data_IF_702310978086
#
_entry.id   IF_702310978086
#
_cell.length_a   1.000
_cell.length_b   1.000
_cell.length_c   1.000
_cell.angle_alpha   90.00
_cell.angle_beta   90.00
_cell.angle_gamma   90.00
#
_symmetry.space_group_name_H-M   'P 1'
#
loop_
_entity.id
_entity.type
_entity.pdbx_description
1 polymer ?
#
# COMPACT_ATOMS: atom_id res chain seq x y z
N UNK A 1 18.59 -20.12 27.95
CA UNK A 1 18.54 -19.18 27.34
C UNK A 1 18.10 -18.46 27.37
N UNK A 2 17.76 -17.29 28.18
CA UNK A 2 16.40 -16.08 28.72
C UNK A 2 16.05 -15.79 27.50
N UNK A 3 14.34 -15.81 27.69
CA UNK A 3 13.49 -14.98 26.77
C UNK A 3 13.37 -13.74 27.13
N UNK A 4 13.28 -12.72 25.74
CA UNK A 4 13.60 -11.39 26.10
C UNK A 4 12.30 -10.80 25.81
N UNK A 5 11.09 -10.91 26.43
CA UNK A 5 9.98 -10.22 26.37
C UNK A 5 10.15 -8.80 26.52
N UNK A 6 9.66 -7.65 25.69
CA UNK A 6 9.76 -6.26 25.66
C UNK A 6 8.38 -5.52 25.29
N UNK A 7 7.89 -4.66 26.35
CA UNK A 7 6.79 -3.88 25.68
C UNK A 7 6.87 -2.53 25.65
N UNK A 8 5.75 -2.43 24.22
CA UNK A 8 6.01 -1.11 23.97
C UNK A 8 4.91 -0.57 24.15
N UNK A 9 4.89 0.71 24.94
CA UNK A 9 3.90 1.71 25.30
C UNK A 9 3.85 2.97 24.22
N UNK A 10 2.24 2.84 23.52
CA UNK A 10 2.63 3.64 22.07
C UNK A 10 0.73 5.06 22.79
N UNK A 11 1.40 6.03 22.75
CA UNK A 11 0.04 7.15 22.55
C UNK A 11 -0.38 7.50 20.99
N UNK A 12 -1.64 7.56 20.78
CA UNK A 12 -2.38 7.53 20.08
C UNK A 12 -2.68 9.29 19.37
N UNK A 13 -2.06 9.70 18.97
CA UNK A 13 -1.97 11.18 18.79
C UNK A 13 -3.39 11.93 18.52
N UNK A 14 -4.46 11.40 17.89
CA UNK A 14 -5.65 11.65 17.35
C UNK A 14 -6.95 11.21 19.15
N UNK A 15 -6.28 10.13 19.91
CA UNK A 15 -6.93 10.26 20.93
C UNK A 15 -6.64 9.85 22.53
N UNK A 16 -5.59 10.49 22.19
CA UNK A 16 -4.78 9.99 23.64
C UNK A 16 -4.96 8.84 24.63
N UNK A 17 -5.06 7.93 23.43
CA UNK A 17 -5.40 6.33 24.51
C UNK A 17 -3.74 5.55 24.33
N UNK A 18 -3.17 5.04 25.39
CA UNK A 18 -2.33 4.30 25.19
C UNK A 18 -2.19 2.81 25.06
N UNK A 19 -1.26 2.17 24.02
CA UNK A 19 -1.77 1.02 23.50
C UNK A 19 -0.12 0.37 23.66
N UNK A 20 -0.55 -1.24 25.28
CA UNK A 20 0.40 -1.51 25.43
C UNK A 20 0.52 -3.07 24.49
N UNK A 21 1.49 -3.51 23.63
CA UNK A 21 1.77 -4.61 23.00
C UNK A 21 3.19 -4.96 24.04
N UNK A 22 2.59 -6.70 24.18
CA UNK A 22 3.68 -6.91 24.44
C UNK A 22 4.11 -8.23 23.09
N UNK A 23 4.90 -8.11 22.87
CA UNK A 23 6.17 -9.16 21.48
C UNK A 23 7.00 -10.29 22.23
N UNK A 24 6.77 -11.73 22.04
CA UNK A 24 7.51 -12.79 22.49
C UNK A 24 8.34 -13.40 21.38
N UNK A 25 9.35 -12.91 21.18
CA UNK A 25 10.47 -13.13 20.02
C UNK A 25 10.66 -14.62 20.86
N UNK A 26 9.88 -15.75 20.20
CA UNK A 26 9.94 -16.80 19.97
C UNK A 26 11.07 -17.29 18.96
N UNK A 27 12.52 -16.90 19.12
CA UNK A 27 13.24 -17.98 18.07
C UNK A 27 13.35 -19.58 18.74
N UNK A 28 12.96 -20.50 17.55
CA UNK A 28 13.04 -22.15 17.42
C UNK A 28 11.62 -22.42 18.05
N UNK A 29 10.73 -23.01 16.56
CA UNK A 29 9.85 -23.93 16.70
C UNK A 29 10.20 -24.45 15.47
N UNK A 30 11.03 -25.65 15.11
CA UNK A 30 10.86 -26.36 13.92
C UNK A 30 9.76 -26.77 13.28
N UNK A 31 9.04 -26.77 11.82
CA UNK A 31 7.91 -27.13 11.33
C UNK A 31 7.22 -26.17 10.75
N UNK A 32 7.24 -25.25 10.35
CA UNK A 32 6.66 -24.91 8.92
C UNK A 32 7.55 -23.66 8.15
N UNK A 33 8.15 -24.02 6.75
CA UNK A 33 9.13 -22.68 6.20
C UNK A 33 7.85 -22.28 5.45
N UNK A 34 7.42 -21.07 5.82
CA UNK A 34 6.22 -20.25 5.30
C UNK A 34 7.29 -19.89 4.51
N UNK A 35 6.85 -20.29 2.89
CA UNK A 35 7.80 -19.82 1.88
C UNK A 35 8.53 -18.59 1.86
N UNK A 36 9.22 -17.92 1.76
CA UNK A 36 9.44 -16.09 1.86
C UNK A 36 9.17 -15.66 0.22
N UNK A 37 8.34 -15.21 0.78
CA UNK A 37 7.53 -14.39 -0.59
C UNK A 37 9.38 -13.47 -1.07
N UNK A 38 10.23 -13.67 -2.05
CA UNK A 38 11.26 -12.93 -1.66
C UNK A 38 10.81 -11.49 -2.48
N UNK A 39 11.73 -10.10 -2.00
CA UNK A 39 11.06 -9.16 -2.45
C UNK A 39 12.39 -8.47 -3.32
N UNK A 40 11.42 -8.96 -4.49
CA UNK A 40 12.70 -8.41 -6.06
C UNK A 40 11.74 -8.18 -6.74
N UNK A 41 12.49 -6.55 -7.45
CA UNK A 41 12.20 -6.58 -8.65
C UNK A 41 12.11 -7.24 -10.10
N UNK A 42 10.82 -7.06 -10.36
CA UNK A 42 10.29 -7.56 -12.18
C UNK A 42 11.44 -6.89 -12.94
N UNK A 43 11.88 -7.67 -13.63
CA UNK A 43 13.30 -7.25 -15.02
C UNK A 43 12.84 -8.21 -16.04
N UNK A 44 12.67 -8.01 -17.19
CA UNK A 44 12.09 -6.49 -17.22
C UNK A 44 10.51 -6.07 -16.75
N UNK A 45 10.88 -4.69 -15.95
CA UNK A 45 9.55 -4.23 -15.25
C UNK A 45 8.22 -4.64 -16.68
N UNK A 46 7.31 -5.40 -16.18
CA UNK A 46 5.96 -5.72 -16.94
C UNK A 46 5.29 -4.08 -17.71
N UNK A 47 4.71 -4.10 -18.62
CA UNK A 47 3.48 -3.24 -18.99
C UNK A 47 2.40 -3.57 -18.50
N UNK A 48 1.57 -2.11 -17.78
CA UNK A 48 0.23 -2.28 -17.17
C UNK A 48 -0.76 -1.87 -17.76
N UNK A 49 -1.80 -2.21 -18.05
CA UNK A 49 -2.93 -1.78 -18.80
C UNK A 49 -3.73 -1.21 -17.66
N UNK A 50 -3.97 -0.18 -16.96
CA UNK A 50 -5.10 -0.13 -16.46
C UNK A 50 -6.52 0.49 -17.01
N UNK A 51 -7.56 -0.08 -16.25
CA UNK A 51 -8.58 0.45 -16.84
C UNK A 51 -9.06 1.27 -15.88
N UNK A 52 -9.08 2.98 -16.21
CA UNK A 52 -9.48 3.79 -15.02
C UNK A 52 -11.04 4.09 -15.22
N UNK A 53 -11.38 4.48 -13.83
CA UNK A 53 -12.92 4.41 -13.23
C UNK A 53 -14.07 4.81 -14.27
N UNK A 54 -13.76 6.17 -15.24
CA UNK A 54 -14.39 6.14 -16.72
C UNK A 54 -14.19 5.96 -17.34
N UNK A 55 -13.36 4.72 -17.48
CA UNK A 55 -13.27 3.77 -18.57
C UNK A 55 -14.24 2.26 -18.71
N UNK A 56 -14.32 2.36 -17.49
CA UNK A 56 -15.16 0.34 -16.62
C UNK A 56 -16.53 0.53 -16.97
N UNK A 57 -16.65 -0.36 -17.97
CA UNK A 57 -18.24 -0.66 -18.50
C UNK A 57 -19.18 -1.32 -16.72
N UNK A 58 -20.33 -1.24 -16.83
CA UNK A 58 -21.00 -0.90 -16.07
C UNK A 58 -20.95 -2.17 -14.75
N UNK A 59 -20.34 -3.39 -15.60
CA UNK A 59 -20.04 -4.55 -14.36
C UNK A 59 -18.69 -4.41 -13.70
N UNK A 60 -17.50 -3.96 -14.57
CA UNK A 60 -16.70 -3.56 -13.79
C UNK A 60 -17.01 -2.15 -12.81
N UNK A 61 -17.54 -1.26 -13.24
CA UNK A 61 -17.85 0.14 -11.93
C UNK A 61 -18.34 -0.38 -10.87
N UNK A 62 -19.52 -1.62 -10.74
CA UNK A 62 -20.07 -2.15 -9.31
C UNK A 62 -18.94 -2.54 -8.84
N UNK A 63 -17.90 -3.58 -9.25
CA UNK A 63 -16.87 -3.64 -8.78
C UNK A 63 -16.23 -2.66 -7.88
N UNK A 64 -15.66 -2.29 -8.85
CA UNK A 64 -15.09 -0.52 -8.19
C UNK A 64 -15.63 -0.20 -7.08
N UNK A 65 -17.15 0.17 -7.35
CA UNK A 65 -17.71 0.68 -5.86
C UNK A 65 -17.17 -0.08 -4.75
N UNK A 66 -17.98 -0.79 -4.79
CA UNK A 66 -17.80 -2.13 -3.95
C UNK A 66 -16.21 -2.13 -2.79
N UNK A 67 -15.26 -2.10 -4.17
CA UNK A 67 -13.74 -2.33 -3.43
C UNK A 67 -13.61 -0.86 -2.98
N UNK A 68 -13.95 0.07 -3.48
CA UNK A 68 -13.82 1.57 -2.72
C UNK A 68 -14.54 1.50 -1.02
N UNK A 69 -15.64 1.08 -1.25
CA UNK A 69 -16.58 0.77 0.40
C UNK A 69 -15.87 -0.24 1.26
N UNK A 70 -14.99 -1.73 0.85
CA UNK A 70 -14.42 -2.36 1.17
C UNK A 70 -13.29 -1.82 1.99
N UNK A 71 -12.51 -1.16 1.00
CA UNK A 71 -11.67 -0.83 1.53
C UNK A 71 -11.23 1.21 1.63
N UNK A 72 -12.21 1.25 2.19
CA UNK A 72 -12.73 2.78 2.63
C UNK A 72 -11.82 3.77 2.16
N UNK A 73 -11.79 3.78 0.96
CA UNK A 73 -11.25 4.72 -0.25
C UNK A 73 -11.98 4.99 -0.90
N UNK A 74 -11.41 6.65 -1.46
CA UNK A 74 -12.48 7.68 -1.91
C UNK A 74 -12.05 7.80 -3.75
N UNK A 75 -11.13 6.47 -4.26
CA UNK A 75 -10.33 6.20 -5.37
C UNK A 75 -9.94 4.88 -5.82
N UNK A 76 -9.89 4.36 -7.00
CA UNK A 76 -9.44 3.23 -7.68
C UNK A 76 -7.86 3.28 -7.13
N UNK A 77 -6.94 2.30 -6.85
CA UNK A 77 -5.66 2.33 -6.56
C UNK A 77 -5.63 1.96 -8.54
N UNK A 78 -3.77 2.02 -8.50
CA UNK A 78 -3.57 1.83 -9.92
C UNK A 78 -3.00 0.33 -10.07
N UNK A 79 -3.15 -0.35 -9.25
CA UNK A 79 -2.92 -1.85 -8.98
C UNK A 79 -4.24 -2.05 -8.90
N UNK A 80 -5.42 -1.98 -8.42
CA UNK A 80 -6.71 -2.78 -8.53
C UNK A 80 -7.14 -2.15 -10.38
N UNK A 81 -7.49 -1.35 -11.09
CA UNK A 81 -7.24 -1.05 -12.48
C UNK A 81 -6.44 -1.79 -13.32
N UNK A 82 -5.44 -1.84 -12.82
CA UNK A 82 -4.48 -2.61 -14.05
C UNK A 82 -4.28 -4.54 -13.29
N UNK A 83 -5.00 -4.69 -12.16
CA UNK A 83 -5.44 -6.28 -12.50
C UNK A 83 -7.00 -6.33 -12.83
N UNK A 84 -7.98 -4.74 -13.22
CA UNK A 84 -8.94 -5.56 -14.14
C UNK A 84 -8.92 -4.92 -15.46
N UNK A 85 -7.62 -5.50 -16.21
CA UNK A 85 -7.42 -5.93 -17.08
C UNK A 85 -7.73 -7.14 -17.07
N UNK A 86 -6.87 -8.03 -16.64
CA UNK A 86 -7.33 -9.35 -16.46
C UNK A 86 -8.66 -9.45 -15.88
N UNK A 87 -9.73 -9.75 -16.43
CA UNK A 87 -11.20 -9.48 -16.06
C UNK A 87 -11.31 -10.54 -15.29
N UNK A 88 -11.42 -12.11 -15.21
CA UNK A 88 -11.34 -13.20 -14.53
C UNK A 88 -10.97 -13.19 -13.40
N UNK A 89 -9.57 -13.27 -13.35
CA UNK A 89 -8.38 -12.69 -12.24
C UNK A 89 -9.15 -11.90 -11.14
N UNK A 90 -9.44 -10.58 -11.98
CA UNK A 90 -9.64 -9.50 -10.71
C UNK A 90 -11.08 -9.50 -10.10
N UNK A 91 -12.33 -10.59 -11.03
CA UNK A 91 -13.53 -10.37 -10.54
C UNK A 91 -13.18 -11.84 -9.41
N UNK A 92 -12.34 -13.22 -9.64
CA UNK A 92 -12.23 -14.29 -8.97
C UNK A 92 -11.39 -13.38 -7.56
N UNK A 93 -10.61 -12.63 -7.58
CA UNK A 93 -9.70 -12.02 -6.42
C UNK A 93 -10.56 -11.25 -5.42
N UNK A 94 -11.45 -10.50 -5.85
CA UNK A 94 -12.31 -9.88 -5.64
C UNK A 94 -13.26 -10.31 -4.72
N UNK A 95 -14.00 -11.60 -5.60
CA UNK A 95 -14.87 -12.23 -4.88
C UNK A 95 -14.03 -12.93 -3.54
N UNK A 96 -13.28 -12.92 -3.35
CA UNK A 96 -12.39 -13.97 -1.78
C UNK A 96 -12.43 -13.01 -1.42
N UNK A 97 -11.73 -11.59 -1.87
CA UNK A 97 -11.15 -10.70 -0.54
C UNK A 97 -12.60 -10.07 -0.41
N UNK A 98 -13.65 -10.00 -0.78
CA UNK A 98 -14.97 -9.06 -0.37
C UNK A 98 -15.25 -9.19 0.91
N UNK A 99 -15.82 -10.55 1.37
CA UNK A 99 -16.14 -11.17 2.63
C UNK A 99 -14.95 -10.72 3.62
N UNK A 100 -13.79 -10.63 3.03
CA UNK A 100 -12.43 -10.67 4.54
C UNK A 100 -12.55 -8.79 5.05
N UNK A 101 -12.54 -8.23 3.75
CA UNK A 101 -12.73 -6.78 3.66
C UNK A 101 -12.98 -5.77 5.01
N UNK A 102 -14.54 -6.63 5.24
CA UNK A 102 -15.58 -6.26 6.49
C UNK A 102 -15.00 -6.69 7.81
N UNK A 103 -13.80 -7.85 8.04
CA UNK A 103 -13.65 -8.27 8.97
C UNK A 103 -12.65 -7.34 9.55
N UNK A 104 -13.22 -7.32 10.96
CA UNK A 104 -12.18 -6.68 12.14
C UNK A 104 -10.74 -7.21 11.61
N UNK A 105 -10.37 -9.06 11.61
CA UNK A 105 -8.99 -9.37 11.07
C UNK A 105 -8.45 -8.40 9.63
N UNK A 106 -8.98 -7.93 8.77
CA UNK A 106 -8.40 -7.23 7.99
C UNK A 106 -8.67 -5.50 8.05
N UNK A 107 -8.65 -4.97 9.11
CA UNK A 107 -9.02 -3.56 9.89
C UNK A 107 -7.91 -3.54 10.36
N UNK A 108 -7.30 -4.52 11.35
CA UNK A 108 -6.32 -4.58 12.08
C UNK A 108 -4.82 -5.00 11.14
N UNK A 109 -4.92 -5.77 10.35
CA UNK A 109 -4.18 -6.04 9.64
C UNK A 109 -3.26 -4.75 8.87
N UNK A 110 -4.37 -3.76 8.57
CA UNK A 110 -4.10 -2.56 7.99
C UNK A 110 -3.60 -1.61 8.37
N UNK A 111 -4.26 -1.15 9.93
CA UNK A 111 -3.50 -0.51 11.13
C UNK A 111 -2.08 -1.24 11.23
N UNK A 112 -1.97 -2.50 11.83
CA UNK A 112 -0.62 -3.17 11.56
C UNK A 112 0.40 -3.00 11.09
N UNK A 113 0.03 -2.95 9.38
CA UNK A 113 1.09 -2.56 8.27
C UNK A 113 1.48 -1.22 8.07
N UNK A 114 0.37 -0.23 8.37
CA UNK A 114 0.74 1.42 8.59
C UNK A 114 1.38 1.40 9.80
N UNK A 115 1.22 0.91 10.70
CA UNK A 115 2.17 0.90 12.12
C UNK A 115 3.49 0.39 11.53
N UNK A 116 3.91 -0.49 10.82
CA UNK A 116 4.63 -0.73 10.62
C UNK A 116 5.59 0.27 9.93
N UNK A 117 5.20 0.74 8.57
CA UNK A 117 5.43 1.46 7.49
C UNK A 117 6.20 3.02 8.29
N UNK A 118 5.41 3.35 9.15
CA UNK A 118 5.39 4.41 10.20
C UNK A 118 6.76 4.24 10.90
N UNK A 119 6.73 3.25 11.55
CA UNK A 119 8.11 2.93 12.21
C UNK A 119 9.42 2.94 11.34
N UNK A 120 9.23 2.33 10.38
CA UNK A 120 10.17 2.60 9.48
C UNK A 120 10.79 3.96 9.10
N UNK A 121 9.78 4.73 8.18
CA UNK A 121 9.78 6.14 7.83
C UNK A 121 10.78 6.55 9.55
N UNK A 122 10.24 6.46 10.61
CA UNK A 122 10.99 7.00 11.76
C UNK A 122 12.74 6.77 11.52
N UNK A 123 12.74 5.59 11.57
CA UNK A 123 14.10 5.25 11.94
C UNK A 123 14.84 5.51 10.32
N UNK A 124 14.32 6.49 9.34
CA UNK A 124 15.54 6.73 8.17
C UNK A 124 15.63 8.72 8.53
N UNK A 125 14.98 8.58 9.96
CA UNK A 125 15.64 10.41 9.89
C UNK A 125 14.64 11.14 8.99
N UNK A 126 13.33 11.59 8.42
CA UNK A 126 13.03 12.46 7.26
C UNK A 126 13.30 14.01 7.67
N UNK A 127 13.68 15.05 7.42
CA UNK A 127 13.64 16.33 7.43
C UNK A 127 12.19 17.05 7.93
N UNK A 128 12.16 17.51 8.96
CA UNK A 128 10.92 18.13 8.97
C UNK A 128 11.45 19.67 8.35
N UNK A 129 9.84 19.56 7.43
CA UNK A 129 9.39 20.91 6.44
C UNK A 129 8.51 21.70 6.82
N UNK A 130 8.03 21.54 7.82
CA UNK A 130 6.42 22.71 8.41
C UNK A 130 6.65 23.81 8.65
N UNK A 131 7.92 24.46 9.37
CA UNK A 131 8.42 25.41 9.68
C UNK A 131 9.01 26.15 8.84
N UNK A 132 9.40 25.82 7.20
CA UNK A 132 9.93 26.34 5.79
C UNK A 132 8.43 26.50 5.10
N UNK A 133 7.73 25.67 5.20
CA UNK A 133 5.91 25.83 4.69
C UNK A 133 5.69 27.44 4.83
N UNK A 134 6.06 27.41 6.08
CA UNK A 134 5.26 28.50 6.77
C UNK A 134 6.42 29.88 6.74
N UNK A 135 7.48 30.01 6.38
CA UNK A 135 8.05 30.72 5.87
C UNK A 135 7.87 31.39 4.42
N UNK A 136 7.18 30.14 4.28
CA UNK A 136 7.03 30.12 2.53
C UNK A 136 5.59 31.35 2.03
N UNK A 137 4.79 31.01 3.35
CA UNK A 137 3.47 31.53 3.27
C UNK A 137 2.53 30.87 3.32
N UNK A 138 2.62 29.54 3.48
CA UNK A 138 1.13 28.65 3.99
C UNK A 138 0.98 28.86 5.38
N UNK A 139 -0.39 28.98 4.58
CA UNK A 139 -1.01 28.81 6.27
C UNK A 139 -1.21 27.96 7.25
N UNK A 140 -1.99 27.71 7.94
CA UNK A 140 -2.74 26.71 8.83
C UNK A 140 -3.66 25.67 7.96
N UNK A 141 -4.59 26.09 7.38
CA UNK A 141 -5.50 25.39 6.44
C UNK A 141 -4.53 24.64 5.85
N UNK A 142 -3.72 25.30 4.74
CA UNK A 142 -3.15 24.82 3.66
C UNK A 142 -2.30 23.59 3.81
N UNK A 143 -1.65 23.62 5.55
CA UNK A 143 -0.56 22.73 5.51
C UNK A 143 -1.52 21.52 6.41
N UNK A 144 -2.72 21.65 6.76
CA UNK A 144 -3.62 20.92 7.48
C UNK A 144 -4.30 20.02 5.97
N UNK A 145 -4.24 20.75 4.89
CA UNK A 145 -5.43 20.01 3.87
C UNK A 145 -3.64 19.47 2.96
N UNK A 146 -2.69 18.94 3.26
CA UNK A 146 -1.17 18.52 3.16
C UNK A 146 -1.35 17.30 3.65
N UNK A 147 -1.66 18.05 5.20
CA UNK A 147 -1.47 16.58 5.96
C UNK A 147 -2.85 15.60 5.70
N UNK A 148 -3.83 15.87 5.66
CA UNK A 148 -4.94 15.10 5.16
C UNK A 148 -4.96 14.39 3.92
N UNK A 149 -3.82 15.06 3.51
CA UNK A 149 -3.96 14.55 1.81
C UNK A 149 -2.76 13.27 2.12
N UNK A 150 -2.12 13.40 2.42
CA UNK A 150 -1.26 12.28 3.32
C UNK A 150 -1.69 11.39 4.64
N UNK A 151 -2.52 11.87 4.93
CA UNK A 151 -3.06 10.62 5.99
C UNK A 151 -4.23 9.90 4.83
N UNK A 152 -4.98 10.52 3.92
CA UNK A 152 -5.35 9.53 2.56
C UNK A 152 -4.61 8.35 2.09
N UNK A 153 -3.36 8.55 1.75
CA UNK A 153 -2.41 7.57 1.13
C UNK A 153 -1.95 6.66 2.28
N UNK A 154 -1.50 7.17 3.49
CA UNK A 154 -0.95 6.38 4.48
C UNK A 154 -1.77 5.37 5.04
N UNK A 155 -3.33 5.74 5.03
CA UNK A 155 -4.29 4.50 5.54
C UNK A 155 -4.81 3.53 4.21
N UNK A 156 -5.09 4.33 2.85
CA UNK A 156 -5.88 3.71 1.97
C UNK A 156 -5.06 3.01 1.09
N UNK A 157 -3.30 3.16 1.50
CA UNK A 157 -2.81 1.97 0.15
C UNK A 157 -2.39 1.04 0.98
N UNK A 158 -2.60 0.66 2.85
CA UNK A 158 -2.74 -0.32 2.99
C UNK A 158 -3.67 -2.03 2.71
N UNK A 159 -4.66 -1.40 2.58
CA UNK A 159 -5.95 -2.48 1.72
C UNK A 159 -5.14 -3.09 0.28
N UNK A 160 -4.71 -2.34 -0.37
CA UNK A 160 -4.15 -2.57 -1.68
C UNK A 160 -2.71 -3.13 -1.70
N UNK A 161 -2.10 -3.08 -0.84
CA UNK A 161 -0.60 -3.70 -0.40
C UNK A 161 -1.20 -5.44 -0.02
N UNK A 162 -2.26 -5.41 0.68
CA UNK A 162 -2.76 -7.04 1.37
C UNK A 162 -2.76 -7.21 0.15
N UNK A 163 -4.08 -6.94 -0.60
CA UNK A 163 -4.57 -7.33 -2.18
C UNK A 163 -3.35 -8.35 -3.23
N UNK A 164 -2.39 -7.23 -3.14
CA UNK A 164 -0.98 -7.53 -3.73
C UNK A 164 -0.74 -8.19 -3.45
N UNK A 165 -0.43 -8.92 -2.25
CA UNK A 165 0.05 -9.65 -1.32
C UNK A 165 -0.21 -10.87 -1.34
N UNK A 166 -2.01 -10.72 -1.15
CA UNK A 166 -2.36 -12.00 -1.46
C UNK A 166 -2.79 -12.81 -2.76
N UNK A 167 -3.16 -11.82 -3.59
CA UNK A 167 -2.55 -12.11 -4.87
C UNK A 167 -1.88 -13.23 -5.30
N UNK A 168 -0.37 -12.60 -4.94
CA UNK A 168 1.31 -13.36 -5.18
C UNK A 168 1.07 -14.49 -4.30
N UNK A 169 1.29 -14.54 -3.21
CA UNK A 169 0.56 -15.73 -2.66
C UNK A 169 -0.23 -16.63 -3.56
N UNK A 170 -1.89 -16.63 -3.59
CA UNK A 170 -2.24 -17.45 -4.47
C UNK A 170 -1.56 -18.20 -5.97
N UNK A 171 -1.05 -16.97 -6.76
CA UNK A 171 -0.70 -17.11 -7.80
C UNK A 171 0.67 -18.41 -7.79
N UNK A 172 1.64 -17.68 -6.72
CA UNK A 172 2.52 -19.03 -6.32
C UNK A 172 2.33 -19.91 -5.74
N UNK A 173 0.90 -20.57 -5.89
CA UNK A 173 0.51 -21.84 -4.98
C UNK A 173 0.95 -21.65 -3.25
N UNK A 174 0.88 -20.85 -2.58
CA UNK A 174 1.12 -20.79 -1.61
C UNK A 174 -0.22 -21.19 -0.52
N UNK A 175 -0.54 -21.60 -0.08
CA UNK A 175 -2.04 -21.89 0.87
C UNK A 175 -2.41 -20.37 1.15
N UNK A 176 -3.51 -20.55 1.55
CA UNK A 176 -4.42 -19.06 2.30
C UNK A 176 -5.18 -19.94 3.65
N UNK A 177 -4.46 -20.21 4.31
CA UNK A 177 -4.90 -21.01 5.74
C UNK A 177 -5.35 -20.20 6.83
N UNK A 178 -5.29 -18.98 7.00
CA UNK A 178 -4.84 -17.88 8.25
C UNK A 178 -6.17 -18.49 8.47
N UNK A 179 -6.01 -18.01 10.11
CA UNK A 179 -7.25 -17.82 11.26
C UNK A 179 -7.31 -17.22 11.60
N UNK A 180 -7.17 -15.81 11.14
CA UNK A 180 -7.59 -14.56 11.26
C UNK A 180 -9.41 -14.34 11.97
N UNK A 181 -9.93 -13.40 12.90
CA UNK A 181 -11.00 -13.46 13.35
C UNK A 181 -12.07 -13.24 12.28
N UNK A 182 -12.95 -14.24 11.67
CA UNK A 182 -13.83 -13.68 10.68
C UNK A 182 -15.29 -12.96 11.54
N UNK A 183 -15.37 -12.15 12.71
CA UNK A 183 -16.01 -11.37 13.14
C UNK A 183 -16.09 -9.64 12.27
N UNK A 184 -16.95 -9.82 12.06
CA UNK A 184 -17.78 -8.43 10.75
C UNK A 184 -16.83 -7.45 11.74
N UNK A 185 -16.62 -6.44 11.00
CA UNK A 185 -16.83 -5.09 11.74
C UNK A 185 -17.65 -4.00 10.73
N UNK A 186 -18.29 -2.95 11.21
CA UNK A 186 -18.73 -1.85 10.21
C UNK A 186 -17.73 -1.10 9.38
N UNK A 187 -18.46 -1.15 7.75
CA UNK A 187 -17.16 -1.11 6.74
C UNK A 187 -17.14 0.47 7.36
N UNK A 188 -15.56 0.16 6.95
CA UNK A 188 -15.08 1.51 7.00
C UNK A 188 -16.05 2.60 6.81
N UNK A 189 -16.21 3.86 7.21
CA UNK A 189 -16.63 5.17 6.35
C UNK A 189 -15.56 5.87 5.83
N UNK A 190 -15.79 6.64 4.54
CA UNK A 190 -15.16 6.69 3.26
C UNK A 190 -15.44 8.47 4.45
N UNK A 191 -14.41 8.65 5.04
CA UNK A 191 -14.79 10.16 5.66
C UNK A 191 -13.67 11.04 4.69
N UNK A 192 -12.60 10.43 3.71
CA UNK A 192 -11.72 11.40 2.80
C UNK A 192 -12.11 11.42 1.86
N UNK A 193 -11.87 12.63 1.35
CA UNK A 193 -12.50 13.79 0.07
C UNK A 193 -10.97 13.21 -1.07
N UNK A 194 -12.14 12.48 -2.31
CA UNK A 194 -11.63 11.92 -3.35
C UNK A 194 -10.16 13.43 -3.66
N UNK A 195 -8.84 12.77 -3.70
CA UNK A 195 -7.51 13.37 -3.94
C UNK A 195 -7.53 14.35 -5.56
N UNK A 196 -7.52 15.74 -5.53
CA UNK A 196 -7.03 15.77 -6.85
C UNK A 196 -5.81 15.63 -7.78
N UNK A 197 -5.93 15.52 -8.46
CA UNK A 197 -4.66 14.65 -9.18
C UNK A 197 -4.00 15.37 -10.34
N UNK A 198 -2.79 15.83 -10.16
CA UNK A 198 -2.17 16.74 -11.73
C UNK A 198 -1.95 15.37 -12.50
N UNK A 199 -2.73 15.37 -13.84
CA UNK A 199 -2.24 15.12 -14.91
C UNK A 199 -1.13 15.14 -15.87
N UNK A 200 -0.52 14.24 -16.42
CA UNK A 200 0.99 14.23 -16.99
C UNK A 200 0.73 15.32 -17.93
N UNK A 201 0.09 15.19 -18.83
CA UNK A 201 -0.22 16.60 -20.08
C UNK A 201 -0.88 17.67 -19.26
N UNK A 202 -1.17 18.09 -18.50
CA UNK A 202 -1.37 19.27 -18.11
C UNK A 202 -0.50 19.78 -16.75
N UNK A 203 0.78 19.12 -16.75
CA UNK A 203 2.02 19.37 -15.49
C UNK A 203 2.42 20.11 -16.33
N UNK A 204 3.17 21.44 -15.53
CA UNK A 204 3.84 22.42 -15.73
C UNK A 204 5.60 21.64 -16.20
N UNK A 205 6.10 22.79 -16.66
CA UNK A 205 7.88 21.87 -17.12
C UNK A 205 8.01 21.40 -15.46
N UNK A 206 8.38 22.27 -14.54
CA UNK A 206 8.79 21.94 -13.49
C UNK A 206 8.42 20.63 -12.64
N UNK A 207 7.07 20.70 -12.16
CA UNK A 207 6.30 19.38 -12.50
C UNK A 207 6.81 18.22 -13.16
N UNK A 208 7.02 18.33 -14.57
CA UNK A 208 7.07 17.14 -15.57
C UNK A 208 8.34 16.81 -15.05
N UNK A 209 9.51 17.83 -15.27
CA UNK A 209 11.08 17.23 -14.43
C UNK A 209 11.11 16.35 -13.32
N UNK A 210 10.35 17.03 -12.23
CA UNK A 210 10.22 15.91 -11.08
C UNK A 210 9.49 14.97 -10.83
N UNK A 211 8.29 14.55 -12.20
CA UNK A 211 7.55 13.33 -12.38
C UNK A 211 8.49 12.86 -13.49
N UNK A 212 9.83 12.85 -14.15
CA UNK A 212 10.58 12.33 -14.72
C UNK A 212 11.81 12.20 -13.55
N UNK A 213 12.38 12.61 -12.43
CA UNK A 213 12.83 12.45 -11.67
C UNK A 213 12.46 11.36 -10.88
N UNK A 214 11.31 11.18 -10.39
CA UNK A 214 10.36 10.30 -9.47
C UNK A 214 10.64 8.77 -10.75
N UNK A 215 10.02 8.94 -11.34
CA UNK A 215 10.43 7.86 -12.45
C UNK A 215 11.66 7.19 -12.86
N UNK A 216 12.26 8.23 -12.90
CA UNK A 216 14.01 7.60 -13.08
C UNK A 216 14.95 7.06 -11.89
N UNK A 217 14.20 7.31 -10.33
CA UNK A 217 14.86 7.21 -8.89
C UNK A 217 14.01 6.05 -8.49
N UNK A 218 12.85 5.73 -9.04
CA UNK A 218 11.94 4.59 -8.60
C UNK A 218 12.14 3.68 -9.65
N UNK A 219 12.44 3.63 -10.59
CA UNK A 219 12.61 2.58 -11.70
C UNK A 219 11.56 1.96 -12.44
N UNK A 220 10.33 3.06 -12.30
CA UNK A 220 9.06 2.91 -12.65
C UNK A 220 8.84 3.80 -14.43
N UNK A 221 7.80 2.96 -14.95
CA UNK A 221 7.53 4.07 -16.10
C UNK A 221 6.58 5.02 -15.55
N UNK A 222 5.95 4.71 -14.40
CA UNK A 222 4.75 5.99 -14.48
C UNK A 222 5.45 6.56 -13.01
N UNK A 223 4.27 7.25 -12.88
CA UNK A 223 4.11 8.36 -11.74
C UNK A 223 2.92 7.44 -10.54
N UNK A 224 2.96 7.07 -9.69
CA UNK A 224 2.03 6.71 -8.50
C UNK A 224 1.33 8.13 -8.79
N UNK A 225 -0.46 7.44 -7.92
CA UNK A 225 -1.15 8.68 -7.89
C UNK A 225 -0.98 9.40 -6.43
N UNK A 226 -0.13 9.16 -5.90
CA UNK A 226 0.22 9.75 -4.26
C UNK A 226 1.05 11.05 -4.82
N UNK A 227 1.95 10.78 -5.80
CA UNK A 227 3.14 11.72 -6.37
C UNK A 227 2.12 13.09 -6.74
N UNK A 228 1.55 12.53 -7.64
CA UNK A 228 0.38 13.02 -8.50
C UNK A 228 -0.75 14.29 -7.80
N UNK A 229 -0.80 13.84 -6.67
CA UNK A 229 -2.24 14.52 -5.67
C UNK A 229 -0.83 15.40 -4.71
N UNK A 230 0.26 15.25 -4.25
CA UNK A 230 1.15 15.46 -3.54
C UNK A 230 2.07 16.97 -4.82
N UNK A 231 2.59 16.96 -6.36
CA UNK A 231 1.99 18.08 -7.30
C UNK A 231 1.60 18.75 -6.84
N UNK A 232 0.32 19.03 -6.60
CA UNK A 232 -0.77 20.55 -6.53
C UNK A 232 -0.49 21.60 -5.30
N UNK A 233 0.97 20.98 -4.69
CA UNK A 233 1.56 21.80 -3.65
C UNK A 233 3.30 21.49 -4.35
N UNK A 234 3.38 22.09 -4.92
CA UNK A 234 4.93 21.90 -5.49
C UNK A 234 6.01 22.48 -4.49
N UNK A 235 5.56 24.00 -3.58
CA UNK A 235 6.52 24.30 -2.62
C UNK A 235 6.72 23.23 -1.52
N UNK A 236 5.57 22.48 -1.18
CA UNK A 236 5.73 21.41 -0.09
C UNK A 236 6.51 20.24 -1.49
N UNK A 237 5.64 19.75 -2.22
CA UNK A 237 6.58 18.62 -2.39
C UNK A 237 7.99 18.26 -3.21
N UNK A 238 7.89 19.40 -3.98
CA UNK A 238 9.63 19.31 -4.51
C UNK A 238 10.38 19.45 -3.55
N UNK A 239 10.69 19.90 -1.87
CA UNK A 239 11.72 19.56 -0.89
C UNK A 239 11.38 18.46 -0.40
N UNK A 240 10.19 17.40 -0.01
CA UNK A 240 9.88 17.06 0.32
C UNK A 240 9.95 15.27 -0.29
N UNK A 241 9.62 15.43 -1.95
CA UNK A 241 10.73 14.50 -2.73
C UNK A 241 12.47 14.60 -2.72
N UNK A 242 12.82 15.45 -2.55
CA UNK A 242 14.47 15.83 -2.61
C UNK A 242 14.66 15.60 -1.71
N UNK A 243 14.07 14.86 -0.39
CA UNK A 243 15.04 14.57 1.45
C UNK A 243 14.38 13.37 0.71
N UNK A 244 13.42 12.63 0.40
CA UNK A 244 12.96 11.33 0.14
C UNK A 244 13.47 10.67 -0.74
N UNK A 245 14.10 11.23 -1.77
CA UNK A 245 15.24 10.97 -2.90
C UNK A 245 16.73 10.39 -2.34
N UNK A 246 16.76 11.38 -1.21
CA UNK A 246 18.43 11.19 -0.82
C UNK A 246 17.87 10.20 0.42
N UNK A 247 16.46 9.54 0.90
CA UNK A 247 16.67 8.52 1.77
C UNK A 247 16.36 7.05 0.28
N UNK A 248 15.85 7.16 -0.15
CA UNK A 248 15.73 5.98 -1.32
C UNK A 248 17.45 5.86 -1.51
N UNK A 249 17.98 6.20 -1.67
CA UNK A 249 20.07 6.27 -2.26
C UNK A 249 20.37 5.36 -1.23
N UNK A 250 19.80 5.05 0.13
CA UNK A 250 20.53 4.76 0.99
C UNK A 250 20.75 2.64 1.70
N UNK A 251 20.85 2.02 1.72
CA UNK A 251 21.09 1.17 2.18
C UNK A 251 19.91 0.68 3.52
N UNK A 252 19.63 1.17 4.17
CA UNK A 252 18.54 1.76 5.32
C UNK A 252 17.43 1.72 4.63
N UNK A 253 16.76 2.10 4.05
CA UNK A 253 15.30 2.53 2.90
C UNK A 253 15.58 0.79 2.50
N UNK A 254 16.47 -0.16 1.88
CA UNK A 254 15.43 -0.73 1.22
C UNK A 254 15.48 -2.17 2.48
N UNK A 255 16.06 -1.72 3.41
CA UNK A 255 15.60 -2.64 4.36
C UNK A 255 14.71 -2.54 5.11
N UNK A 256 14.54 -0.86 5.31
CA UNK A 256 13.03 -0.75 5.81
C UNK A 256 11.77 -1.10 4.90
N UNK A 257 11.76 -1.01 3.81
CA UNK A 257 11.09 -1.77 3.01
C UNK A 257 10.87 -2.93 2.94
N UNK A 258 11.55 -3.81 2.94
CA UNK A 258 12.11 -5.24 2.85
C UNK A 258 10.73 -5.43 4.32
N UNK A 259 11.36 -4.57 5.34
CA UNK A 259 10.31 -5.49 6.43
C UNK A 259 8.78 -4.97 6.91
N UNK A 260 8.71 -3.98 5.73
CA UNK A 260 7.30 -3.90 5.27
C UNK A 260 6.90 -4.55 4.31
N UNK A 261 7.41 -5.29 3.67
CA UNK A 261 7.13 -6.55 2.57
C UNK A 261 6.91 -7.39 3.49
N UNK A 262 7.89 -7.75 4.55
CA UNK A 262 7.60 -9.10 5.39
C UNK A 262 6.24 -8.90 5.98
N UNK A 263 6.07 -7.98 6.63
CA UNK A 263 5.13 -7.90 7.48
C UNK A 263 3.65 -7.50 6.19
N UNK A 264 3.85 -7.38 5.26
CA UNK A 264 2.49 -7.43 4.70
C UNK A 264 2.39 -8.85 4.18
N UNK A 265 3.33 -9.93 3.84
CA UNK A 265 3.22 -11.42 3.90
C UNK A 265 2.87 -12.08 5.06
N UNK A 266 2.87 -11.56 6.14
CA UNK A 266 2.97 -12.45 7.43
C UNK A 266 1.38 -11.90 7.38
N UNK A 267 0.79 -10.29 7.51
CA UNK A 267 -0.62 -10.58 7.85
C UNK A 267 -1.84 -10.49 6.69
N UNK A 268 -0.86 -10.41 5.25
CA UNK A 268 -2.08 -11.52 4.70
C UNK A 268 -2.24 -12.62 4.82
N UNK A 269 -1.19 -13.24 4.62
CA UNK A 269 -1.55 -14.84 5.24
C UNK A 269 -2.06 -15.41 6.41
N UNK A 270 -2.70 -14.34 7.07
CA UNK A 270 -2.95 -14.37 8.56
C UNK A 270 -4.50 -14.72 8.32
N UNK A 271 -4.69 -13.38 7.09
CA UNK A 271 -6.20 -13.01 7.04
C UNK A 271 -7.02 -14.20 6.98
N UNK A 272 -8.34 -14.35 7.13
CA UNK A 272 -9.29 -15.61 7.19
C UNK A 272 -9.46 -15.73 5.73
N UNK A 273 -9.78 -16.81 5.09
CA UNK A 273 -10.11 -17.47 4.16
C UNK A 273 -11.79 -17.46 4.29
N UNK A 274 -12.26 -17.06 3.81
CA UNK A 274 -14.06 -16.77 4.02
C UNK A 274 -14.41 -17.52 2.78
N UNK A 275 -13.79 -16.81 1.67
CA UNK A 275 -14.36 -17.61 0.69
C UNK A 275 -13.87 -18.88 0.33
N UNK A 276 -13.22 -19.65 0.76
CA UNK A 276 -12.02 -21.08 0.64
C UNK A 276 -11.60 -20.82 -0.15
N UNK A 277 -11.18 -19.92 -0.93
CA UNK A 277 -10.39 -19.82 -2.57
C UNK A 277 -9.08 -20.61 -2.50
N UNK A 278 -8.69 -21.24 -3.14
CA UNK A 278 -7.59 -22.13 -3.67
C UNK A 278 -6.89 -21.54 -4.85
N UNK A 279 -5.30 -21.71 -4.89
CA UNK A 279 -4.67 -21.35 -5.42
C UNK A 279 -5.08 -21.63 -6.67
N UNK A 280 -5.26 -22.62 -7.15
CA UNK A 280 -5.28 -23.53 -8.33
C UNK A 280 -6.79 -22.79 -9.09
N UNK A 281 -8.01 -22.10 -7.95
CA UNK A 281 -9.13 -21.58 -8.50
C UNK A 281 -8.58 -19.84 -8.73
N UNK A 282 -7.72 -19.58 -8.27
CA UNK A 282 -7.27 -18.61 -8.80
C UNK A 282 -6.48 -18.48 -10.01
N UNK A 283 -5.50 -19.47 -10.50
CA UNK A 283 -4.51 -19.52 -11.19
C UNK A 283 -5.75 -20.22 -12.32
N UNK A 284 -6.47 -20.95 -12.26
CA UNK A 284 -7.76 -21.05 -13.60
C UNK A 284 -8.33 -19.76 -13.90
N UNK A 285 -8.80 -18.78 -13.36
CA UNK A 285 -9.12 -17.95 -13.32
C UNK A 285 -8.00 -16.90 -14.00
N UNK A 286 -7.14 -16.59 -13.86
CA UNK A 286 -5.94 -15.91 -14.36
C UNK A 286 -5.52 -16.27 -15.57
N UNK A 287 -5.58 -17.38 -16.10
CA UNK A 287 -5.15 -18.28 -17.06
C UNK A 287 -6.07 -17.98 -18.20
N UNK A 288 -7.44 -18.07 -17.58
CA UNK A 288 -8.49 -17.52 -18.73
C UNK A 288 -8.52 -16.14 -19.56
N UNK A 289 -7.56 -15.07 -18.60
CA UNK A 289 -7.46 -13.84 -19.51
C UNK A 289 -6.71 -13.53 -20.18
N UNK A 290 -5.60 -15.36 -20.21
CA UNK A 290 -4.43 -14.98 -21.60
C UNK A 290 -3.21 -16.04 -20.38
N UNK A 291 -1.98 -15.62 -20.85
CA UNK A 291 -0.82 -16.38 -19.92
C UNK A 291 -0.68 -15.86 -18.96
N UNK A 292 -1.03 -16.52 -17.72
CA UNK A 292 -0.88 -16.88 -16.40
C UNK A 292 0.80 -15.64 -16.10
N UNK A 293 1.73 -16.04 -16.94
CA UNK A 293 2.78 -15.15 -16.72
C UNK A 293 2.85 -13.99 -16.59
N UNK A 294 2.12 -13.44 -17.52
CA UNK A 294 1.43 -11.98 -17.44
C UNK A 294 0.60 -11.71 -16.85
N UNK A 295 -0.47 -12.17 -15.91
CA UNK A 295 -0.87 -11.76 -14.93
C UNK A 295 0.05 -11.37 -13.43
N UNK A 296 1.01 -12.20 -13.46
CA UNK A 296 1.88 -13.33 -12.51
C UNK A 296 3.10 -11.74 -12.40
N UNK A 297 3.52 -11.66 -13.53
CA UNK A 297 4.30 -10.44 -13.65
C UNK A 297 3.96 -8.91 -13.11
N UNK A 298 2.46 -8.78 -13.58
CA UNK A 298 2.32 -7.56 -13.07
C UNK A 298 1.43 -7.63 -11.93
N UNK A 299 1.48 -9.08 -11.17
CA UNK A 299 1.01 -8.92 -9.28
C UNK A 299 2.53 -8.50 -8.59
N UNK A 300 3.47 -9.60 -9.25
CA UNK A 300 5.07 -9.58 -8.62
C UNK A 300 5.09 -7.99 -8.95
N UNK A 301 5.09 -7.17 -9.85
CA UNK A 301 5.53 -5.57 -10.10
C UNK A 301 4.62 -4.58 -8.31
N UNK A 302 3.06 -4.73 -8.39
CA UNK A 302 2.90 -4.12 -7.39
C UNK A 302 3.38 -4.48 -6.49
N UNK A 303 3.18 -6.16 -5.93
CA UNK A 303 3.62 -6.53 -4.49
C UNK A 303 5.03 -6.44 -4.12
N UNK A 304 5.77 -5.95 -4.88
CA UNK A 304 7.37 -5.28 -5.11
C UNK A 304 7.36 -4.18 -4.76
N UNK A 305 6.34 -3.03 -5.17
CA UNK A 305 6.38 -1.38 -5.73
C UNK A 305 5.54 -1.70 -4.07
N UNK A 306 4.42 -2.09 -3.85
CA UNK A 306 3.59 -1.02 -2.76
C UNK A 306 4.16 -1.32 -1.63
N UNK A 307 4.92 -1.71 -1.06
CA UNK A 307 5.63 -1.30 0.29
C UNK A 307 6.53 -0.30 0.41
N UNK A 308 7.25 -0.28 -0.47
CA UNK A 308 8.07 1.28 -0.74
C UNK A 308 6.92 2.51 -0.92
N UNK A 309 6.26 2.40 -1.52
CA UNK A 309 5.12 3.54 -1.85
C UNK A 309 4.54 3.30 -0.55
N UNK A 310 4.35 2.44 0.83
CA UNK A 310 3.61 2.83 1.96
C UNK A 310 5.05 3.31 2.52
N UNK A 311 5.88 3.16 2.82
CA UNK A 311 7.36 3.97 3.17
C UNK A 311 7.44 4.90 2.94
N UNK A 312 7.27 5.94 1.88
CA UNK A 312 7.64 6.65 0.80
C UNK A 312 6.41 7.50 1.15
N UNK A 313 5.37 7.25 1.32
CA UNK A 313 4.03 8.31 2.45
C UNK A 313 4.30 8.53 3.94
N UNK A 314 4.73 7.44 4.41
CA UNK A 314 5.15 7.44 5.86
C UNK A 314 6.27 8.35 6.15
N UNK A 315 7.22 8.59 5.17
CA UNK A 315 7.88 9.30 5.38
C UNK A 315 7.81 11.14 4.92
N UNK A 316 6.86 11.31 3.51
CA UNK A 316 6.29 12.42 3.62
C UNK A 316 5.42 13.21 5.12
N UNK A 317 4.38 12.50 5.34
CA UNK A 317 3.60 12.68 7.08
C UNK A 317 4.55 12.75 7.92
N UNK A 318 5.65 12.23 8.00
CA UNK A 318 6.68 12.47 9.33
C UNK A 318 7.69 13.93 8.78
N UNK A 319 7.59 14.41 7.91
CA UNK A 319 7.92 15.71 6.94
C UNK A 319 7.65 16.69 7.76
N UNK A 320 5.86 16.37 8.36
CA UNK A 320 5.21 17.44 8.56
C UNK A 320 4.77 17.14 9.99
N UNK A 321 5.41 16.96 10.61
CA UNK A 321 5.14 16.91 11.71
C UNK A 321 6.13 18.29 12.70
#
# INVERSE_FOLDING_TARGET
TPKKSGSLVLNCLNCGALYEYQYETDCHKKGQRMSELSRLKPDPIPTIHPIPEYAADAALTAIYERTKSGFGVPWMGVVAMAFAHYREFYNCLWQAMEPVVVTQAFADACQKLRFAAEKEAASLSPVAICSKLTKLGYDDREIEEIKNCNEVFSSGNMPYVLMATLARLLLEEHSWDGKGSAQTHDAPSITFKRPVLIELHHADPNTTALFTDIRQTLGLPFVNTDYRAFARWPSYFNPAWTDLRSIILREEYEHAVLRVHEAAVLLAGSLPNMSKITPQQLIGCATQDGQLSEVLSVVRLFQWLLPGLAVNVAVFRRQLV
#
